data_IF_225815612431
#
_entry.id   IF_225815612431
#
_cell.length_a   1.000
_cell.length_b   1.000
_cell.length_c   1.000
_cell.angle_alpha   90.00
_cell.angle_beta   90.00
_cell.angle_gamma   90.00
#
_symmetry.space_group_name_H-M   'P 1'
#
loop_
_entity.id
_entity.type
_entity.pdbx_description
1 polymer ?
#
# COMPACT_ATOMS: atom_id res chain seq x y z
N UNK A 1 14.24 60.02 36.17
CA UNK A 1 14.25 59.05 37.17
C UNK A 1 14.38 57.75 35.67
N UNK A 2 15.52 57.35 34.87
CA UNK A 2 15.96 56.42 34.20
C UNK A 2 16.00 55.14 35.08
N UNK A 3 15.49 54.09 34.11
CA UNK A 3 15.54 52.40 34.56
C UNK A 3 15.43 51.63 33.32
N UNK A 4 16.90 51.16 33.02
CA UNK A 4 17.48 50.57 32.01
C UNK A 4 17.06 49.90 32.58
N UNK A 5 16.78 48.33 31.47
CA UNK A 5 16.73 47.53 31.20
C UNK A 5 17.42 45.95 31.80
N UNK A 6 16.55 45.20 31.51
CA UNK A 6 16.76 43.82 31.93
C UNK A 6 16.29 42.75 30.56
N UNK A 7 16.89 41.97 29.93
CA UNK A 7 15.90 40.95 28.76
C UNK A 7 16.28 39.86 29.49
N UNK A 8 15.25 38.90 30.24
CA UNK A 8 15.18 37.79 30.15
C UNK A 8 14.33 36.99 28.97
N UNK A 9 15.10 36.74 28.01
CA UNK A 9 14.56 35.70 26.95
C UNK A 9 15.24 34.52 27.50
N UNK A 10 13.55 33.74 28.16
CA UNK A 10 12.97 32.18 28.71
C UNK A 10 12.98 31.60 27.70
N UNK A 11 14.00 30.55 26.42
CA UNK A 11 13.72 29.44 25.69
C UNK A 11 12.90 28.81 26.16
N UNK A 12 12.36 28.24 24.61
CA UNK A 12 11.21 27.43 24.50
C UNK A 12 12.13 26.28 25.17
N UNK A 13 11.01 24.75 25.57
CA UNK A 13 11.05 24.23 24.98
C UNK A 13 9.73 23.67 24.52
N UNK A 14 9.26 24.18 22.77
CA UNK A 14 8.94 23.20 22.23
C UNK A 14 9.42 21.94 21.99
N UNK A 15 9.32 21.23 22.90
CA UNK A 15 9.51 19.73 22.57
C UNK A 15 8.10 19.12 22.20
N UNK A 16 7.98 19.05 20.94
CA UNK A 16 7.37 18.24 19.88
C UNK A 16 7.71 16.83 20.08
N UNK A 17 6.58 16.03 20.25
CA UNK A 17 6.40 14.44 20.61
C UNK A 17 5.02 14.46 20.40
N UNK A 18 4.99 14.53 18.88
CA UNK A 18 3.86 14.22 17.77
C UNK A 18 3.72 12.56 17.66
N UNK A 19 3.67 11.76 18.62
CA UNK A 19 4.00 10.47 18.83
C UNK A 19 2.99 10.16 17.57
N UNK A 20 3.46 10.32 15.92
CA UNK A 20 1.76 9.48 15.36
C UNK A 20 1.83 8.16 15.62
N UNK A 21 0.49 7.81 16.31
CA UNK A 21 0.10 6.78 16.68
C UNK A 21 -0.42 6.38 15.00
N UNK A 22 0.34 5.94 14.62
CA UNK A 22 0.39 5.02 13.59
C UNK A 22 0.26 3.20 14.21
N UNK A 23 -0.61 2.58 14.23
CA UNK A 23 -0.51 1.35 14.37
C UNK A 23 -0.91 0.57 13.09
N UNK A 24 1.00 0.09 13.45
CA UNK A 24 1.16 -1.02 12.33
C UNK A 24 -0.09 -1.87 12.02
N UNK A 25 -0.20 -2.67 10.78
CA UNK A 25 -1.23 -3.17 10.72
C UNK A 25 -1.20 -4.62 10.75
N UNK A 26 -1.81 -5.21 11.43
CA UNK A 26 -1.87 -7.03 11.82
C UNK A 26 -1.84 -7.82 10.89
N UNK A 27 -1.48 -8.96 11.43
CA UNK A 27 -0.85 -9.98 10.34
C UNK A 27 -2.53 -10.42 9.74
N UNK A 28 -3.36 -10.19 9.82
CA UNK A 28 -4.55 -9.99 9.29
C UNK A 28 -5.27 -9.08 8.53
N UNK A 29 -4.94 -7.97 8.72
CA UNK A 29 -5.03 -6.49 7.96
C UNK A 29 -4.24 -6.92 6.76
N UNK A 30 -3.00 -7.58 6.79
CA UNK A 30 -1.79 -7.88 5.65
C UNK A 30 -2.64 -8.71 4.59
N UNK A 31 -2.88 -9.99 5.47
CA UNK A 31 -3.38 -11.06 4.14
C UNK A 31 -4.85 -10.92 3.78
N UNK A 32 -5.82 -9.68 4.36
CA UNK A 32 -6.94 -8.96 3.78
C UNK A 32 -6.46 -8.17 2.93
N UNK A 33 -5.41 -7.35 2.84
CA UNK A 33 -5.15 -6.51 1.50
C UNK A 33 -4.70 -7.78 0.29
N UNK A 34 -3.50 -8.38 0.80
CA UNK A 34 -3.42 -9.22 -0.10
C UNK A 34 -4.54 -10.31 -0.70
N UNK A 35 -5.29 -10.74 0.01
CA UNK A 35 -6.64 -11.58 -0.49
C UNK A 35 -7.23 -10.40 -2.00
N UNK A 36 -7.71 -9.37 -1.34
CA UNK A 36 -8.11 -7.86 -1.60
C UNK A 36 -7.25 -7.79 -3.28
N UNK A 37 -5.98 -7.99 -2.83
CA UNK A 37 -5.13 -7.78 -4.44
C UNK A 37 -5.39 -8.62 -5.27
N UNK A 38 -5.30 -10.27 -5.00
CA UNK A 38 -5.77 -11.15 -5.56
C UNK A 38 -6.86 -11.10 -6.30
N UNK A 39 -8.05 -11.22 -5.86
CA UNK A 39 -9.11 -10.96 -6.19
C UNK A 39 -9.34 -9.84 -7.31
N UNK A 40 -9.11 -8.75 -6.91
CA UNK A 40 -8.95 -7.27 -8.04
C UNK A 40 -8.43 -8.35 -9.18
N UNK A 41 -7.24 -8.78 -9.56
CA UNK A 41 -6.19 -9.39 -10.59
C UNK A 41 -7.70 -10.29 -11.23
N UNK A 42 -8.19 -11.16 -10.40
CA UNK A 42 -9.43 -11.40 -11.55
C UNK A 42 -10.54 -11.29 -11.95
N UNK A 43 -10.98 -9.59 -10.98
CA UNK A 43 -12.02 -9.29 -11.35
C UNK A 43 -11.67 -8.40 -12.92
N UNK A 44 -10.33 -7.87 -12.72
CA UNK A 44 -9.54 -7.29 -14.57
C UNK A 44 -9.63 -8.88 -15.34
N UNK A 45 -9.52 -9.61 -14.82
CA UNK A 45 -9.40 -10.74 -16.14
C UNK A 45 -11.01 -11.03 -16.32
N UNK A 46 -11.83 -11.16 -15.96
CA UNK A 46 -13.08 -11.31 -16.35
C UNK A 46 -13.98 -9.84 -16.79
N UNK A 47 -13.46 -9.01 -16.72
CA UNK A 47 -14.04 -7.32 -17.29
C UNK A 47 -13.27 -7.60 -18.36
N UNK A 48 -12.15 -7.80 -18.57
CA UNK A 48 -11.49 -7.79 -19.83
C UNK A 48 -12.04 -8.51 -20.83
N UNK A 49 -12.50 -10.27 -20.46
CA UNK A 49 -13.21 -11.35 -20.97
C UNK A 49 -14.55 -10.60 -21.22
N UNK A 50 -15.37 -10.10 -20.86
CA UNK A 50 -16.99 -9.55 -21.62
C UNK A 50 -16.66 -8.51 -21.76
N UNK A 51 -16.21 -7.91 -22.15
CA UNK A 51 -15.38 -6.41 -22.73
C UNK A 51 -15.31 -6.75 -24.36
N UNK A 52 -15.13 -8.44 -24.72
CA UNK A 52 -14.62 -9.27 -25.99
C UNK A 52 -13.20 -8.59 -25.94
N UNK A 53 -12.20 -7.56 -25.64
CA UNK A 53 -10.71 -7.85 -25.39
C UNK A 53 -9.98 -8.50 -25.43
N UNK A 54 -10.46 -9.87 -25.61
CA UNK A 54 -9.43 -11.70 -25.23
C UNK A 54 -9.66 -11.54 -23.88
N UNK A 55 -8.64 -12.75 -23.74
CA UNK A 55 -8.09 -13.19 -22.30
C UNK A 55 -7.16 -11.62 -22.00
N UNK A 56 -7.19 -11.29 -20.98
CA UNK A 56 -6.43 -10.75 -20.19
C UNK A 56 -4.79 -10.94 -20.94
N UNK A 57 -4.21 -9.75 -21.40
CA UNK A 57 -2.88 -9.88 -22.01
C UNK A 57 -2.10 -10.59 -21.31
N UNK A 58 -1.04 -11.01 -21.40
CA UNK A 58 0.07 -11.35 -20.77
C UNK A 58 0.54 -10.33 -19.44
N UNK A 59 1.43 -10.86 -18.51
CA UNK A 59 2.19 -10.20 -17.38
C UNK A 59 2.21 -8.99 -17.62
N UNK A 60 2.83 -8.89 -18.75
CA UNK A 60 3.26 -7.31 -18.93
C UNK A 60 1.36 -6.08 -19.11
N UNK A 61 0.53 -6.93 -19.90
CA UNK A 61 -0.31 -5.86 -19.57
C UNK A 61 -1.56 -5.56 -18.31
N UNK A 62 -1.50 -7.08 -17.44
CA UNK A 62 -1.52 -7.04 -15.97
C UNK A 62 -0.55 -6.07 -15.06
N UNK A 63 0.37 -5.97 -15.49
CA UNK A 63 1.49 -5.14 -14.56
C UNK A 63 0.90 -3.75 -15.31
N UNK A 64 0.96 -3.13 -16.25
CA UNK A 64 0.58 -1.93 -16.91
C UNK A 64 -0.44 -1.52 -16.26
N UNK A 65 -1.69 -2.41 -16.24
CA UNK A 65 -2.70 -2.23 -15.36
C UNK A 65 -2.77 -1.89 -13.18
N UNK A 66 -2.47 -2.70 -13.55
CA UNK A 66 -1.69 -1.97 -11.69
C UNK A 66 -1.09 -1.19 -11.12
N UNK A 67 -0.03 -1.15 -12.29
CA UNK A 67 1.03 0.27 -12.26
C UNK A 67 -0.21 1.76 -12.50
N UNK A 68 -1.19 1.44 -13.42
CA UNK A 68 -2.15 2.41 -13.67
C UNK A 68 -3.20 2.83 -12.41
N UNK A 69 -3.72 1.39 -12.22
CA UNK A 69 -5.13 1.43 -11.11
C UNK A 69 -4.73 1.78 -9.56
N UNK A 70 -3.46 1.40 -8.97
CA UNK A 70 -2.63 1.62 -8.02
C UNK A 70 -1.20 1.91 -7.82
N UNK A 71 -0.83 2.65 -8.80
CA UNK A 71 0.40 3.70 -8.99
C UNK A 71 1.47 2.37 -8.73
N UNK A 72 1.45 1.60 -8.84
CA UNK A 72 2.96 0.40 -8.29
C UNK A 72 2.82 0.40 -6.73
N UNK A 73 4.31 0.59 -6.38
CA UNK A 73 4.60 -0.06 -5.04
C UNK A 73 4.59 0.88 -4.56
N UNK A 74 4.11 2.09 -4.68
CA UNK A 74 3.89 3.57 -3.86
C UNK A 74 2.11 3.50 -4.14
N UNK A 75 2.03 2.27 -3.60
CA UNK A 75 0.17 2.79 -3.72
C UNK A 75 -0.47 3.14 -1.97
N UNK A 76 -1.16 4.00 -2.59
CA UNK A 76 -1.61 4.64 -1.49
C UNK A 76 -2.92 3.38 -0.23
N UNK A 77 -3.06 2.44 -1.36
CA UNK A 77 -3.82 1.10 -0.28
C UNK A 77 -3.08 0.63 0.37
N UNK A 78 -1.40 0.49 0.39
CA UNK A 78 -1.18 -0.71 0.99
C UNK A 78 -0.77 -0.28 2.75
N UNK A 79 -1.45 -0.98 3.41
CA UNK A 79 -1.20 -1.11 4.70
C UNK A 79 0.53 -0.85 5.32
N UNK A 80 0.22 -0.04 6.21
CA UNK A 80 1.45 0.41 7.06
C UNK A 80 1.80 -0.67 8.05
N UNK A 81 2.67 -1.51 7.93
CA UNK A 81 3.18 -2.60 8.32
C UNK A 81 4.62 -2.44 9.67
N UNK A 82 5.16 -0.90 9.31
CA UNK A 82 5.69 -0.33 10.86
C UNK A 82 7.31 -0.03 10.17
N UNK A 83 7.29 -0.39 9.38
CA UNK A 83 8.37 0.58 8.42
C UNK A 83 8.23 0.67 6.76
N UNK A 84 8.73 1.46 6.17
CA UNK A 84 8.74 1.88 4.81
C UNK A 84 9.47 0.50 4.08
N UNK A 85 10.14 -0.10 4.71
CA UNK A 85 10.92 -1.24 3.86
C UNK A 85 9.61 -2.93 3.57
N UNK A 86 9.02 -2.92 4.86
CA UNK A 86 7.72 -3.62 5.34
C UNK A 86 6.77 -3.60 4.04
N UNK A 87 6.10 -2.04 4.31
CA UNK A 87 5.35 -1.43 3.40
C UNK A 87 5.61 -1.70 2.29
N UNK A 88 6.74 -1.49 1.57
CA UNK A 88 7.13 -1.98 -0.05
C UNK A 88 7.49 -3.23 -0.02
N UNK A 89 7.66 -4.35 0.49
CA UNK A 89 7.67 -5.72 0.76
C UNK A 89 6.42 -5.89 0.75
N UNK A 90 4.98 -5.56 1.46
CA UNK A 90 3.61 -5.77 1.29
C UNK A 90 3.05 -5.68 -0.06
N UNK A 91 3.63 -4.34 -0.49
CA UNK A 91 3.09 -3.36 -2.07
C UNK A 91 4.06 -4.42 -2.88
N UNK A 92 4.97 -5.32 -3.01
CA UNK A 92 5.11 -6.29 -3.83
C UNK A 92 4.82 -7.26 -3.84
N UNK A 93 4.74 -7.69 -2.74
CA UNK A 93 3.44 -9.11 -2.73
C UNK A 93 2.05 -8.84 -3.22
N UNK A 94 1.62 -8.29 -2.58
CA UNK A 94 -0.19 -7.61 -3.29
C UNK A 94 0.55 -6.85 -4.86
N UNK A 95 1.16 -6.53 -5.45
CA UNK A 95 1.20 -6.29 -6.92
C UNK A 95 1.42 -8.08 -7.46
N UNK A 96 2.26 -8.58 -7.24
CA UNK A 96 2.75 -10.05 -7.50
C UNK A 96 1.41 -11.01 -7.71
N UNK A 97 0.61 -11.03 -6.34
CA UNK A 97 -0.86 -11.68 -6.86
C UNK A 97 -1.92 -10.94 -7.40
N UNK A 98 -1.85 -9.72 -7.78
CA UNK A 98 -2.82 -9.20 -8.22
C UNK A 98 -2.79 -9.65 -10.38
N UNK A 99 -1.21 -9.77 -10.16
CA UNK A 99 -0.83 -9.84 -12.02
C UNK A 99 -0.55 -11.13 -11.76
N UNK A 100 -0.80 -12.36 -11.06
CA UNK A 100 -0.56 -13.86 -11.07
C UNK A 100 -2.26 -13.96 -11.44
N UNK A 101 -3.10 -12.61 -10.70
CA UNK A 101 -4.27 -13.46 -10.59
C UNK A 101 -5.11 -12.89 -11.89
N UNK A 102 -4.82 -12.10 -12.32
CA UNK A 102 -4.85 -11.38 -13.93
C UNK A 102 -4.77 -12.27 -15.09
N UNK A 103 -3.77 -13.20 -14.66
CA UNK A 103 -3.23 -13.66 -15.95
C UNK A 103 -3.89 -14.85 -15.71
N UNK A 104 -4.17 -15.29 -14.86
CA UNK A 104 -4.95 -16.94 -14.41
C UNK A 104 -6.30 -16.98 -14.25
N UNK A 105 -6.72 -15.73 -14.08
CA UNK A 105 -8.85 -15.36 -14.17
C UNK A 105 -8.92 -15.49 -12.89
N UNK A 106 -7.75 -16.48 -12.01
CA UNK A 106 -8.22 -16.98 -10.50
C UNK A 106 -7.79 -16.18 -9.31
N UNK A 107 -8.41 -16.11 -8.56
CA UNK A 107 -7.43 -15.02 -7.34
C UNK A 107 -6.20 -16.57 -7.04
N UNK A 108 -5.15 -15.66 -7.11
CA UNK A 108 -4.38 -16.70 -6.32
C UNK A 108 -4.12 -17.22 -4.78
N UNK A 109 -3.19 -17.71 -4.20
CA UNK A 109 -3.49 -18.45 -2.69
C UNK A 109 -2.86 -17.12 -2.23
N UNK A 110 -3.69 -17.08 -0.89
CA UNK A 110 -2.09 -15.73 0.08
C UNK A 110 -1.82 -16.44 0.95
N UNK A 111 -0.31 -16.16 0.99
CA UNK A 111 0.28 -16.77 2.12
C UNK A 111 -0.29 -16.92 3.40
N UNK A 112 -0.36 -17.42 4.26
CA UNK A 112 -0.37 -17.35 5.68
C UNK A 112 0.99 -16.50 6.28
N UNK A 113 0.44 -15.61 7.29
CA UNK A 113 0.96 -14.86 8.19
C UNK A 113 0.87 -14.95 9.45
N UNK A 114 2.57 -15.22 9.96
CA UNK A 114 2.76 -15.58 11.28
C UNK A 114 2.97 -13.97 12.10
#
# INVERSE_FOLDING_TARGET
MDKRYAAMALSLPLAVLLASCGSSATPEEQADYLRKMAHRGADLHAAKQSQGRGTPGDREECDGAYQHLYGGRNSPETPHVGSAAGDAALAEEGEDLFVESCVNGTPAPVPARD
#
